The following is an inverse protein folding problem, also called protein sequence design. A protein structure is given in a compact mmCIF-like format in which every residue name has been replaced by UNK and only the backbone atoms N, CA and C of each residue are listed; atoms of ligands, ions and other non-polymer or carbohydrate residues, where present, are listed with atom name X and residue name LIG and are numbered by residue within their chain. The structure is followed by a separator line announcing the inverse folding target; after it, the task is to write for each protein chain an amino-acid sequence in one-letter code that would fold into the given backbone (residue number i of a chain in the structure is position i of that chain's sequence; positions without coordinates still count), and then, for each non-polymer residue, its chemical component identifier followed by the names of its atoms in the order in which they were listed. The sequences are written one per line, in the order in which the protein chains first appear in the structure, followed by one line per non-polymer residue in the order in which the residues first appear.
data_IF_542285013539
#
_entry.id   IF_542285013539
#
_cell.length_a   1.000
_cell.length_b   1.000
_cell.length_c   1.000
_cell.angle_alpha   90.00
_cell.angle_beta   90.00
_cell.angle_gamma   90.00
#
_symmetry.space_group_name_H-M   'P 1'
#
loop_
_entity.id
_entity.type
_entity.pdbx_description
1 polymer ?
#
# COMPACT_ATOMS: atom_id res chain seq x y z
N UNK A 1 4.26 -14.05 -26.41
CA UNK A 1 3.95 -12.26 -26.41
C UNK A 1 2.72 -12.12 -27.22
N UNK A 2 2.29 -11.40 -26.56
CA UNK A 2 0.57 -11.29 -26.74
C UNK A 2 0.64 -10.15 -28.16
N UNK A 3 -1.01 -9.82 -29.03
CA UNK A 3 -0.85 -9.14 -30.00
C UNK A 3 -1.10 -7.91 -29.28
N UNK A 4 -0.59 -7.42 -30.99
CA UNK A 4 0.01 -5.61 -30.32
C UNK A 4 0.40 -5.09 -29.48
N UNK A 5 1.41 -6.16 -28.92
CA UNK A 5 2.47 -5.94 -27.61
C UNK A 5 3.14 -5.41 -28.65
N UNK A 6 4.29 -4.18 -27.64
CA UNK A 6 5.63 -3.50 -28.31
C UNK A 6 6.40 -3.90 -27.43
N UNK A 7 7.26 -4.33 -28.01
CA UNK A 7 9.17 -4.97 -27.49
C UNK A 7 9.79 -3.77 -27.93
N UNK A 8 10.42 -2.61 -26.95
CA UNK A 8 11.43 -1.62 -27.49
C UNK A 8 12.83 -2.33 -27.75
N UNK A 9 13.90 -1.30 -28.26
CA UNK A 9 15.05 -2.29 -28.64
C UNK A 9 16.29 -2.81 -27.27
N UNK A 10 16.76 -3.80 -27.86
CA UNK A 10 17.71 -4.51 -26.42
C UNK A 10 16.43 -4.74 -25.31
N UNK A 11 15.49 -5.01 -25.16
CA UNK A 11 14.52 -5.92 -24.30
C UNK A 11 14.49 -7.11 -24.98
N UNK A 12 14.68 -8.03 -23.45
CA UNK A 12 15.02 -9.31 -23.73
C UNK A 12 14.21 -9.85 -23.12
N UNK A 13 13.26 -11.02 -23.60
CA UNK A 13 12.33 -12.11 -22.61
C UNK A 13 12.76 -13.44 -23.04
N UNK A 14 13.06 -13.69 -21.41
CA UNK A 14 13.53 -15.40 -21.69
C UNK A 14 12.33 -16.15 -22.23
N UNK A 15 12.94 -17.72 -21.97
CA UNK A 15 11.37 -18.50 -22.17
C UNK A 15 10.29 -18.42 -20.71
N UNK A 16 9.27 -19.24 -21.80
CA UNK A 16 7.88 -19.40 -21.16
C UNK A 16 7.54 -18.28 -20.05
N UNK A 17 8.27 -16.67 -20.48
CA UNK A 17 6.98 -15.78 -20.28
C UNK A 17 6.06 -15.04 -20.98
N UNK A 18 5.14 -14.53 -20.13
CA UNK A 18 3.87 -14.08 -20.70
C UNK A 18 3.80 -12.70 -20.30
N UNK A 19 3.55 -12.35 -21.68
CA UNK A 19 3.62 -10.79 -22.31
C UNK A 19 2.00 -10.15 -22.69
N UNK A 20 1.05 -9.42 -21.85
CA UNK A 20 -0.14 -9.12 -22.24
C UNK A 20 -0.53 -8.17 -23.68
N UNK A 21 -1.59 -8.69 -24.13
CA UNK A 21 -2.00 -8.45 -25.04
C UNK A 21 -1.84 -6.38 -25.01
N UNK A 22 -1.48 -5.79 -26.33
CA UNK A 22 -0.98 -4.69 -26.43
C UNK A 22 -0.08 -3.92 -25.23
N UNK A 23 0.28 -4.63 -24.32
CA UNK A 23 1.39 -4.20 -23.32
C UNK A 23 2.85 -3.62 -24.17
N UNK A 24 3.33 -3.06 -23.60
CA UNK A 24 4.69 -2.16 -23.89
C UNK A 24 5.98 -2.96 -23.04
N UNK A 25 6.74 -3.28 -23.78
CA UNK A 25 7.89 -3.74 -22.77
C UNK A 25 9.04 -2.66 -22.86
N UNK A 26 8.87 -1.79 -21.57
CA UNK A 26 10.77 -1.26 -21.63
C UNK A 26 11.75 -1.67 -21.42
N UNK A 27 11.95 -2.84 -20.50
CA UNK A 27 12.93 -3.72 -19.96
C UNK A 27 12.65 -5.14 -20.14
N UNK A 28 13.62 -5.57 -20.07
CA UNK A 28 13.53 -7.03 -20.36
C UNK A 28 13.15 -8.03 -18.89
N UNK A 29 12.33 -8.42 -19.75
CA UNK A 29 11.04 -9.55 -18.36
C UNK A 29 12.22 -11.38 -18.30
N UNK A 30 13.12 -11.19 -17.67
CA UNK A 30 13.73 -11.99 -17.13
C UNK A 30 13.01 -13.29 -15.61
N UNK A 31 13.06 -12.36 -14.83
CA UNK A 31 12.77 -13.04 -13.58
C UNK A 31 11.21 -13.12 -13.38
N UNK A 32 10.59 -11.70 -13.77
CA UNK A 32 9.01 -11.69 -13.39
C UNK A 32 8.01 -13.20 -14.31
N UNK A 33 6.96 -13.63 -14.56
CA UNK A 33 6.49 -14.53 -15.15
C UNK A 33 5.32 -13.72 -16.45
N UNK A 34 5.12 -12.27 -16.04
CA UNK A 34 4.12 -12.20 -16.87
C UNK A 34 4.37 -10.84 -16.72
N UNK A 35 4.29 -9.57 -18.19
CA UNK A 35 4.35 -8.25 -18.35
C UNK A 35 2.69 -7.39 -17.85
N UNK A 36 2.65 -6.71 -17.47
CA UNK A 36 1.36 -6.66 -17.46
C UNK A 36 1.25 -5.15 -18.30
N UNK A 37 -0.20 -5.33 -18.71
CA UNK A 37 -0.60 -3.96 -19.25
C UNK A 37 -1.51 -3.16 -18.51
N UNK A 38 -1.95 -3.35 -17.48
CA UNK A 38 -2.34 -2.70 -16.52
C UNK A 38 -1.90 -3.26 -15.48
N UNK A 39 -1.57 -2.13 -14.27
CA UNK A 39 -0.90 -2.46 -12.82
C UNK A 39 -2.01 -2.76 -11.89
N UNK A 40 -3.29 -1.72 -11.86
CA UNK A 40 -4.44 -2.02 -11.06
C UNK A 40 -5.31 -2.86 -11.50
N UNK A 41 -5.62 -4.17 -10.29
CA UNK A 41 -7.22 -4.77 -10.27
C UNK A 41 -7.67 -4.01 -9.78
N UNK A 42 -8.89 -3.67 -9.83
CA UNK A 42 -9.64 -2.35 -9.07
C UNK A 42 -8.88 -1.30 -8.59
N UNK A 43 -8.74 -1.56 -7.11
CA UNK A 43 -7.70 -0.53 -6.19
C UNK A 43 -6.88 -1.06 -5.71
N UNK A 44 -5.95 -2.13 -6.02
CA UNK A 44 -5.24 -2.38 -5.47
C UNK A 44 -4.45 -3.32 -6.69
N UNK A 45 -2.89 -3.03 -6.54
CA UNK A 45 -1.77 -4.10 -7.32
C UNK A 45 -1.32 -5.34 -6.45
N UNK A 46 -1.73 -6.70 -7.28
CA UNK A 46 -1.56 -7.80 -7.08
C UNK A 46 -0.42 -8.82 -7.86
N UNK A 47 0.43 -9.16 -7.38
CA UNK A 47 1.37 -9.79 -7.79
C UNK A 47 2.49 -11.00 -6.91
N UNK A 48 2.99 -11.53 -7.89
CA UNK A 48 4.21 -12.91 -7.20
C UNK A 48 5.39 -12.33 -6.64
N UNK A 49 5.29 -12.92 -5.63
CA UNK A 49 6.69 -12.01 -4.40
C UNK A 49 7.88 -12.19 -5.27
N UNK A 50 8.63 -10.73 -5.12
CA UNK A 50 10.08 -10.98 -5.58
C UNK A 50 9.90 -11.28 -7.38
N UNK A 51 9.10 -12.11 -7.67
CA UNK A 51 8.68 -12.12 -9.13
C UNK A 51 8.61 -11.04 -9.96
N UNK A 52 7.19 -10.68 -9.50
CA UNK A 52 6.71 -9.43 -10.17
C UNK A 52 6.42 -8.29 -9.44
N UNK A 53 6.26 -8.63 -7.99
CA UNK A 53 6.49 -7.22 -7.21
C UNK A 53 7.71 -7.50 -6.15
N UNK A 54 8.68 -6.81 -7.39
CA UNK A 54 9.88 -6.87 -6.58
C UNK A 54 9.97 -5.78 -6.38
N UNK A 55 11.38 -5.43 -5.27
CA UNK A 55 11.58 -3.50 -4.48
C UNK A 55 11.79 -3.05 -5.46
N UNK A 56 12.31 -3.19 -6.62
CA UNK A 56 12.96 -2.38 -8.08
C UNK A 56 11.69 -1.95 -7.97
N UNK A 57 10.44 -2.69 -8.73
CA UNK A 57 8.63 -2.69 -8.90
C UNK A 57 8.55 -1.41 -7.76
N UNK A 58 8.46 -1.69 -6.53
CA UNK A 58 7.68 -1.24 -5.28
C UNK A 58 8.57 0.30 -5.58
N UNK A 59 9.66 0.36 -5.57
CA UNK A 59 10.62 1.50 -5.46
C UNK A 59 10.20 2.59 -6.73
N UNK A 60 10.16 1.71 -7.97
CA UNK A 60 9.56 2.85 -9.24
C UNK A 60 8.00 2.70 -8.92
N UNK A 61 6.95 2.40 -8.21
CA UNK A 61 5.86 2.50 -8.40
C UNK A 61 5.69 3.82 -7.12
N UNK A 62 6.38 3.84 -6.30
CA UNK A 62 6.59 4.46 -5.08
C UNK A 62 6.75 6.09 -5.51
N UNK A 63 8.02 6.13 -6.38
CA UNK A 63 8.35 7.49 -7.30
C UNK A 63 7.17 7.83 -8.39
N UNK A 64 6.04 6.67 -9.18
CA UNK A 64 5.10 7.14 -9.87
C UNK A 64 4.30 8.23 -8.92
N UNK A 65 3.75 6.87 -7.79
CA UNK A 65 2.53 7.51 -7.19
C UNK A 65 3.11 8.81 -6.45
N UNK A 66 4.48 9.17 -5.94
CA UNK A 66 4.76 10.40 -5.16
C UNK A 66 4.70 11.50 -5.99
N UNK A 67 5.23 11.26 -7.75
CA UNK A 67 5.41 12.59 -9.06
C UNK A 67 3.72 12.89 -8.92
N UNK A 68 2.72 12.07 -9.01
CA UNK A 68 1.31 12.35 -9.05
C UNK A 68 1.04 12.89 -8.26
N UNK A 69 1.14 12.52 -6.44
CA UNK A 69 0.72 13.77 -5.57
C UNK A 69 1.45 14.93 -5.50
N UNK A 70 2.75 15.46 -5.79
CA UNK A 70 3.72 16.37 -6.12
C UNK A 70 4.37 16.08 -4.89
N UNK A 71 5.69 16.63 -5.11
CA UNK A 71 6.16 16.94 -4.57
C UNK A 71 6.22 18.27 -2.48
N UNK A 72 6.50 17.63 -1.84
CA UNK A 72 6.19 18.29 -0.28
C UNK A 72 5.05 17.95 0.21
N UNK A 73 4.36 17.36 -0.43
CA UNK A 73 3.31 16.12 0.02
C UNK A 73 3.62 15.30 0.80
N UNK A 74 2.61 14.86 1.41
CA UNK A 74 2.70 13.67 2.67
C UNK A 74 1.80 12.32 2.37
N UNK A 75 2.33 11.01 2.43
CA UNK A 75 1.59 10.11 2.40
C UNK A 75 1.53 8.76 3.56
N UNK A 76 0.29 8.73 4.11
CA UNK A 76 0.20 7.62 5.07
C UNK A 76 0.18 6.57 4.89
N UNK A 77 1.33 5.41 5.30
CA UNK A 77 1.27 4.02 4.91
C UNK A 77 1.15 3.01 6.57
N UNK A 78 0.45 2.17 6.05
CA UNK A 78 0.66 0.56 7.04
C UNK A 78 0.73 -0.56 6.24
N UNK A 79 1.04 -1.72 6.93
CA UNK A 79 1.52 -3.12 7.03
C UNK A 79 1.04 -4.17 7.08
N UNK A 80 0.74 -5.46 7.55
CA UNK A 80 1.07 -6.39 7.93
C UNK A 80 1.92 -6.79 8.82
N UNK A 81 1.94 -7.86 9.71
CA UNK A 81 2.88 -8.38 10.07
C UNK A 81 4.10 -8.95 9.53
N UNK A 82 4.44 -9.27 8.30
CA UNK A 82 4.90 -9.91 7.54
C UNK A 82 6.10 -9.35 7.08
N UNK A 83 7.41 -9.95 7.09
CA UNK A 83 9.02 -9.54 6.07
C UNK A 83 8.24 -8.96 4.73
N UNK A 84 7.86 -9.59 4.14
CA UNK A 84 7.71 -9.62 2.87
C UNK A 84 7.28 -8.10 2.70
N UNK A 85 5.87 -8.20 3.05
CA UNK A 85 5.34 -6.42 3.36
C UNK A 85 6.09 -5.52 3.56
N UNK A 86 7.02 -5.98 4.86
CA UNK A 86 7.90 -5.21 5.12
C UNK A 86 8.83 -4.85 4.17
N UNK A 87 9.77 -5.51 3.31
CA UNK A 87 10.59 -4.90 2.13
C UNK A 87 9.55 -4.53 1.19
N UNK A 88 8.28 -4.90 0.56
CA UNK A 88 7.60 -4.36 -0.38
C UNK A 88 7.45 -2.42 0.59
N UNK A 89 7.28 -2.34 1.74
CA UNK A 89 6.56 -1.27 1.97
C UNK A 89 7.82 -0.68 2.23
N UNK A 90 9.19 -1.30 2.83
CA UNK A 90 10.58 -0.04 2.67
C UNK A 90 10.61 0.21 1.53
N UNK A 91 10.79 -0.56 0.20
CA UNK A 91 11.04 -0.06 -1.09
C UNK A 91 9.72 1.11 -2.05
N UNK A 92 8.65 0.91 -1.48
CA UNK A 92 7.64 1.81 -1.97
C UNK A 92 7.96 3.39 -0.91
N UNK A 93 8.14 3.22 0.11
CA UNK A 93 8.92 4.66 0.90
C UNK A 93 9.98 5.23 0.41
N UNK A 94 10.91 4.27 -0.39
CA UNK A 94 12.16 5.08 -0.71
C UNK A 94 11.40 5.74 -2.04
N UNK A 95 11.13 4.74 -3.06
CA UNK A 95 10.74 5.76 -3.85
C UNK A 95 9.46 6.79 -4.04
N UNK A 96 8.49 7.11 -2.77
CA UNK A 96 8.11 8.36 -2.22
C UNK A 96 9.32 9.64 -2.04
N UNK A 97 10.11 9.00 -1.50
CA UNK A 97 11.03 9.46 -0.77
C UNK A 97 11.80 10.73 -2.14
N UNK A 98 12.60 10.07 -3.29
CA UNK A 98 12.78 10.09 -4.40
C UNK A 98 11.71 11.19 -4.80
N UNK A 99 10.49 11.17 -4.71
CA UNK A 99 9.73 11.97 -5.62
C UNK A 99 9.52 13.19 -4.44
N UNK A 100 9.79 13.68 -3.41
CA UNK A 100 10.32 14.67 -2.34
C UNK A 100 8.61 14.62 -1.79
N UNK A 101 8.36 13.32 -1.60
CA UNK A 101 7.05 13.03 -0.93
C UNK A 101 7.32 13.00 0.94
N UNK A 102 6.70 12.87 1.73
CA UNK A 102 6.90 12.62 3.07
C UNK A 102 5.81 11.49 3.61
N UNK A 103 6.68 10.54 3.84
CA UNK A 103 6.15 9.32 4.31
C UNK A 103 5.60 9.82 6.00
N UNK A 104 4.40 9.01 6.08
CA UNK A 104 3.55 8.57 7.79
C UNK A 104 3.52 7.21 7.55
N UNK A 105 4.83 6.69 8.38
CA UNK A 105 4.60 5.37 8.47
C UNK A 105 3.93 4.66 9.53
N UNK A 106 2.64 4.37 9.86
CA UNK A 106 2.31 3.44 10.78
C UNK A 106 2.50 2.24 11.16
N UNK A 107 3.87 1.63 10.64
CA UNK A 107 4.11 0.48 10.65
C UNK A 107 3.35 -0.62 10.46
N UNK A 108 3.16 -2.20 12.13
CA UNK A 108 2.16 -2.85 11.70
C UNK A 108 0.90 -2.24 11.64
N UNK A 109 -0.53 -1.98 11.37
CA UNK A 109 -1.15 -1.45 11.56
C UNK A 109 -2.62 -2.10 11.03
N UNK A 110 -3.86 -2.33 11.53
CA UNK A 110 -4.79 -2.93 10.80
C UNK A 110 -5.12 -1.80 9.88
N UNK A 111 -5.95 -2.15 8.83
CA UNK A 111 -6.56 -1.53 7.43
C UNK A 111 -7.43 -0.66 7.85
N UNK A 112 -8.17 -0.74 9.00
CA UNK A 112 -9.26 0.36 9.10
C UNK A 112 -8.68 1.45 9.92
N UNK A 113 -7.52 1.68 11.10
CA UNK A 113 -7.08 2.26 11.40
C UNK A 113 -5.94 3.28 10.46
N UNK A 114 -5.40 2.32 9.20
CA UNK A 114 -4.59 3.52 8.32
C UNK A 114 -5.55 4.22 7.72
N UNK A 115 -6.67 3.91 7.08
CA UNK A 115 -8.04 4.71 6.44
C UNK A 115 -8.62 5.93 7.28
N UNK A 116 -8.12 5.75 9.14
CA UNK A 116 -8.73 6.16 9.71
C UNK A 116 -7.90 7.94 9.53
N UNK A 117 -6.44 7.35 9.86
CA UNK A 117 -5.83 8.56 10.13
C UNK A 117 -5.43 8.72 8.82
N UNK A 118 -5.79 8.64 7.37
CA UNK A 118 -5.82 9.17 6.03
C UNK A 118 -7.38 10.08 5.79
N UNK A 119 -8.58 9.47 6.78
CA UNK A 119 -9.62 10.38 7.05
C UNK A 119 -9.81 11.65 8.09
N UNK A 120 -8.97 11.59 9.24
CA UNK A 120 -8.21 12.49 10.05
C UNK A 120 -7.34 13.24 10.02
N UNK A 121 -6.40 12.98 9.07
CA UNK A 121 -4.98 13.58 8.68
C UNK A 121 -5.01 14.49 7.77
N UNK A 122 -4.00 15.18 7.40
CA UNK A 122 -3.79 16.13 6.32
C UNK A 122 -2.77 15.08 5.31
N UNK A 123 -2.43 14.19 4.76
CA UNK A 123 -1.69 13.65 3.82
C UNK A 123 -2.74 13.15 2.37
N UNK A 124 -2.38 13.81 1.08
CA UNK A 124 -2.80 13.34 0.43
C UNK A 124 -2.84 12.29 -0.41
N UNK A 125 -3.06 10.98 -0.07
CA UNK A 125 -3.31 9.53 -0.09
C UNK A 125 -2.49 8.94 0.95
N UNK A 126 -2.53 7.31 0.37
CA UNK A 126 -2.19 6.36 1.33
C UNK A 126 -1.95 5.18 0.49
N UNK A 127 -1.15 3.80 1.43
CA UNK A 127 -1.30 2.74 0.89
C UNK A 127 -0.91 1.86 1.95
N UNK A 128 -1.42 0.74 1.95
CA UNK A 128 -1.30 -0.38 2.49
C UNK A 128 -0.66 -1.65 2.02
N UNK A 129 0.31 -2.31 2.65
CA UNK A 129 1.15 -3.76 1.80
C UNK A 129 0.57 -4.76 2.45
N UNK A 130 0.09 -5.83 2.11
CA UNK A 130 0.14 -7.38 3.09
C UNK A 130 0.17 -8.14 2.13
N UNK A 131 0.54 -9.62 2.39
CA UNK A 131 0.02 -10.91 1.70
C UNK A 131 -1.16 -10.69 1.08
N UNK A 132 -1.66 -11.32 0.40
CA UNK A 132 -2.73 -11.60 0.10
C UNK A 132 -3.46 -12.79 0.59
N UNK A 133 -5.12 -12.31 0.78
CA UNK A 133 -5.71 -13.45 1.89
C UNK A 133 -5.97 -14.64 1.15
N UNK A 134 -5.62 -14.31 -0.28
CA UNK A 134 -6.13 -15.31 -1.41
C UNK A 134 -5.02 -16.64 -1.61
N UNK A 135 -4.07 -16.05 -1.68
CA UNK A 135 -2.54 -17.20 -1.80
C UNK A 135 -1.50 -16.68 -1.13
N UNK A 136 -0.86 -17.61 -0.56
CA UNK A 136 -0.23 -16.79 0.33
C UNK A 136 1.60 -16.36 -0.28
N UNK A 137 1.73 -16.63 -1.42
CA UNK A 137 2.59 -16.21 -2.70
C UNK A 137 2.66 -15.00 -3.21
N UNK A 138 1.08 -14.39 -3.24
CA UNK A 138 1.10 -13.31 -3.72
C UNK A 138 1.28 -11.85 -2.52
N UNK A 139 1.31 -10.67 -3.05
CA UNK A 139 1.38 -9.80 -1.96
C UNK A 139 0.30 -8.76 -2.77
N UNK A 140 -0.43 -8.16 -2.14
CA UNK A 140 -1.14 -7.17 -2.16
C UNK A 140 -0.61 -5.97 -1.74
N UNK A 141 -0.53 -4.69 -2.61
CA UNK A 141 -0.47 -3.20 -2.17
C UNK A 141 -1.62 -2.60 -2.53
N UNK A 142 -2.64 -1.92 -1.73
CA UNK A 142 -4.01 -1.41 -2.07
C UNK A 142 -3.34 0.39 -1.53
N UNK A 143 -3.98 0.61 -2.32
CA UNK A 143 -4.28 2.39 -2.69
C UNK A 143 -4.97 3.08 -1.73
N UNK A 144 -4.93 4.11 -1.16
CA UNK A 144 -6.16 4.93 -0.31
C UNK A 144 -6.19 6.31 -1.19
N UNK A 145 -7.41 7.04 -1.24
CA UNK A 145 -7.18 8.94 -0.93
C UNK A 145 -6.95 9.51 -0.04
N UNK A 146 -7.01 10.46 -0.01
CA UNK A 146 -7.13 11.72 1.49
C UNK A 146 -7.95 11.30 2.08
N UNK A 147 -9.29 10.99 1.85
CA UNK A 147 -10.38 10.44 2.40
C UNK A 147 -10.14 8.98 3.01
N UNK A 148 -9.21 8.43 2.85
CA UNK A 148 -9.05 7.07 3.18
C UNK A 148 -9.75 5.55 2.09
N UNK A 149 -10.67 6.27 1.77
CA UNK A 149 -11.63 5.15 0.92
C UNK A 149 -10.40 4.71 -0.22
N UNK A 150 -11.21 4.11 -1.36
CA UNK A 150 -10.63 3.10 -2.16
C UNK A 150 -10.00 4.46 -2.90
N UNK A 151 -8.74 4.15 -3.87
CA UNK A 151 -8.38 4.77 -5.22
C UNK A 151 -9.01 4.97 -6.37
N UNK A 152 -9.41 5.68 -6.44
CA UNK A 152 -10.08 5.85 -7.72
C UNK A 152 -9.97 5.55 -8.95
N UNK A 153 -10.44 4.76 -9.98
CA UNK A 153 -9.86 4.45 -11.26
C UNK A 153 -8.84 5.39 -12.24
N UNK A 154 -9.63 6.60 -12.08
CA UNK A 154 -8.85 8.33 -13.00
C UNK A 154 -7.51 7.46 -12.16
N UNK A 155 -7.71 8.06 -11.01
CA UNK A 155 -6.40 8.49 -10.09
C UNK A 155 -5.48 6.87 -10.54
N UNK A 156 -5.75 6.08 -10.27
CA UNK A 156 -5.07 5.06 -10.61
C UNK A 156 -4.32 4.73 -11.92
N UNK A 157 -5.08 5.02 -12.99
CA UNK A 157 -4.91 5.59 -14.42
C UNK A 157 -4.10 6.35 -14.57
N UNK A 158 -4.14 7.63 -13.84
CA UNK A 158 -3.06 8.46 -14.01
C UNK A 158 -1.42 8.21 -13.42
N UNK A 159 -1.52 7.44 -12.36
CA UNK A 159 -0.15 6.83 -11.63
C UNK A 159 0.23 5.55 -12.43
N UNK A 160 -0.58 5.03 -13.32
CA UNK A 160 -0.12 3.88 -14.03
C UNK A 160 0.53 4.53 -15.23
N UNK A 161 0.41 5.59 -15.85
CA UNK A 161 0.48 5.91 -17.21
C UNK A 161 2.55 7.13 -16.62
N UNK A 162 2.23 7.38 -15.47
CA UNK A 162 3.78 7.96 -14.72
C UNK A 162 4.51 7.03 -14.42
N UNK A 163 4.23 5.89 -14.00
CA UNK A 163 5.07 4.02 -13.43
C UNK A 163 5.28 3.59 -15.00
N UNK A 164 4.75 3.96 -16.38
CA UNK A 164 4.78 3.34 -17.28
C UNK A 164 5.55 3.67 -18.66
N UNK A 165 5.87 5.17 -18.20
CA UNK A 165 6.16 6.11 -19.30
C UNK A 165 8.11 6.50 -18.50
N UNK A 166 7.54 6.10 -16.96
CA UNK A 166 8.98 6.55 -16.18
C UNK A 166 9.11 7.94 -16.30
N UNK A 167 8.37 8.93 -17.06
CA UNK A 167 8.31 10.12 -16.50
C UNK A 167 7.82 11.14 -15.60
N UNK A 168 8.41 10.82 -14.64
CA UNK A 168 8.35 11.96 -12.98
C UNK A 168 9.86 12.19 -12.59
N UNK A 169 10.09 13.15 -12.42
CA UNK A 169 11.10 13.63 -11.59
C UNK A 169 11.62 13.41 -10.44
N UNK A 170 13.00 13.36 -10.01
CA UNK A 170 13.40 13.30 -8.71
C UNK A 170 13.31 14.10 -8.16
N UNK A 171 13.55 14.13 -6.47
CA UNK A 171 13.85 15.64 -5.94
C UNK A 171 15.05 16.10 -5.77
N UNK A 172 15.48 16.70 -5.44
CA UNK A 172 16.84 17.57 -5.70
C UNK A 172 17.72 16.86 -4.11
N UNK A 173 18.66 16.96 -4.11
CA UNK A 173 18.98 16.22 -2.54
C UNK A 173 18.77 16.70 -1.26
N UNK A 174 18.30 18.26 -1.43
CA UNK A 174 17.94 18.64 -0.19
C UNK A 174 16.50 18.99 -0.06
N UNK A 175 15.49 18.40 -0.97
CA UNK A 175 14.53 18.20 -1.23
C UNK A 175 13.52 16.45 -1.18
N UNK A 176 14.71 15.87 -0.89
CA UNK A 176 14.07 14.18 -0.50
C UNK A 176 13.37 14.21 0.35
N UNK A 177 12.00 13.53 0.06
CA UNK A 177 11.47 13.46 1.11
C UNK A 177 11.47 12.47 2.46
N UNK A 178 10.87 12.83 4.30
CA UNK A 178 11.55 11.93 5.29
C UNK A 178 10.11 10.97 5.76
N UNK A 179 10.87 10.27 5.98
CA UNK A 179 9.73 9.27 6.99
C UNK A 179 9.55 9.61 8.65
N UNK A 180 8.44 9.81 8.82
CA UNK A 180 8.12 10.05 9.81
C UNK A 180 7.27 8.77 10.97
N UNK A 181 7.08 8.71 12.42
CA UNK A 181 6.29 7.39 12.93
C UNK A 181 5.22 8.17 13.80
N UNK A 182 4.32 8.61 13.59
CA UNK A 182 2.67 9.00 13.97
C UNK A 182 2.28 7.85 15.24
N UNK A 183 2.45 8.37 16.38
CA UNK A 183 2.20 7.36 17.63
C UNK A 183 0.83 7.94 17.75
N UNK A 184 -0.06 8.79 17.72
CA UNK A 184 -1.66 9.45 18.11
C UNK A 184 -2.24 8.65 17.50
N UNK A 185 -2.33 8.17 16.01
CA UNK A 185 -3.46 7.39 14.92
C UNK A 185 -4.29 6.55 15.69
N UNK A 186 -3.19 5.50 16.51
CA UNK A 186 -3.88 4.23 17.08
C UNK A 186 -5.29 4.71 17.82
N UNK A 187 -4.60 5.95 18.85
CA UNK A 187 -5.64 6.24 20.24
C UNK A 187 -6.60 6.78 19.55
N UNK A 188 -6.35 8.04 18.65
CA UNK A 188 -7.37 9.08 18.01
C UNK A 188 -8.40 8.13 17.60
N UNK A 189 -7.85 6.85 17.13
CA UNK A 189 -8.71 6.10 16.41
C UNK A 189 -9.78 4.86 17.73
N UNK A 190 -9.10 5.05 18.60
CA UNK A 190 -10.18 4.32 19.58
C UNK A 190 -11.20 5.44 20.63
N UNK A 191 -10.56 6.29 20.12
CA UNK A 191 -11.37 7.69 21.09
C UNK A 191 -12.37 7.70 20.22
N UNK A 192 -12.44 8.18 18.77
CA UNK A 192 -13.20 7.90 17.77
C UNK A 192 -14.28 6.36 17.95
N UNK A 193 -14.10 5.36 18.09
CA UNK A 193 -14.65 4.04 18.00
C UNK A 193 -15.78 4.48 19.29
N UNK A 194 -14.82 4.22 20.21
CA UNK A 194 -15.56 4.86 21.59
C UNK A 194 -16.46 5.61 21.45
N UNK A 195 -16.79 6.72 20.82
CA UNK A 195 -17.66 8.16 21.64
C UNK A 195 -18.30 7.44 20.45
N UNK A 196 -18.88 6.24 19.25
CA UNK A 196 -19.75 5.92 18.53
C UNK A 196 -20.59 4.83 18.98
N UNK A 197 -19.40 4.09 20.18
CA UNK A 197 -20.60 2.78 20.82
C UNK A 197 -21.37 3.47 22.21
N UNK A 198 -22.06 2.88 22.34
CA UNK A 198 -22.81 2.80 24.02
C UNK A 198 -22.01 1.89 24.57
N UNK A 199 -21.00 2.24 24.84
CA UNK A 199 -19.84 1.67 26.27
C UNK A 199 -21.00 1.64 27.63
N UNK A 200 -21.47 1.69 28.21
CA UNK A 200 -22.33 1.92 29.35
C UNK A 200 -22.86 0.49 28.94
N UNK A 201 -23.81 0.24 27.73
CA UNK A 201 -24.62 -1.01 28.01
C UNK A 201 -23.70 -2.16 27.44
N UNK A 202 -22.88 -1.99 26.85
CA UNK A 202 -21.45 -2.92 26.54
C UNK A 202 -20.82 -3.57 27.91
N UNK A 203 -20.38 -2.51 28.86
CA UNK A 203 -19.78 -3.12 29.72
C UNK A 203 -20.45 -3.48 30.64
N UNK A 204 -22.17 -3.44 30.97
CA UNK A 204 -23.08 -4.03 31.97
C UNK A 204 -23.28 -5.89 31.11
N UNK A 205 -22.71 -5.50 29.86
CA UNK A 205 -23.24 -6.99 29.33
C UNK A 205 -22.03 -8.16 29.51
N UNK A 206 -21.24 -7.46 30.06
CA UNK A 206 -19.71 -8.80 30.54
C UNK A 206 -19.72 -9.73 29.45
N UNK A 207 -19.67 -8.95 28.33
CA UNK A 207 -19.12 -9.87 27.05
C UNK A 207 -18.08 -11.12 27.19
N UNK A 208 -17.76 -12.21 27.21
CA UNK A 208 -17.09 -13.03 26.55
C UNK A 208 -16.44 -13.14 25.56
N UNK A 209 -15.54 -12.96 24.70
CA UNK A 209 -14.66 -12.95 23.67
C UNK A 209 -13.90 -13.40 23.40
N UNK A 210 -14.18 -15.13 22.45
CA UNK A 210 -13.20 -15.44 21.93
C UNK A 210 -12.72 -15.19 21.22
N UNK A 211 -11.00 -14.68 20.41
CA UNK A 211 -11.15 -14.14 19.23
C UNK A 211 -9.75 -15.05 18.55
N UNK A 212 -10.08 -15.85 17.37
CA UNK A 212 -8.39 -16.48 16.62
C UNK A 212 -8.17 -14.60 15.63
N UNK A 213 -7.27 -14.53 15.62
CA UNK A 213 -6.97 -13.02 15.06
C UNK A 213 -6.19 -13.94 13.77
N UNK A 214 -5.56 -14.83 13.88
CA UNK A 214 -5.07 -15.54 12.48
C UNK A 214 -3.62 -14.93 12.05
N UNK A 215 -2.53 -14.61 12.95
CA UNK A 215 -1.49 -14.00 13.21
C UNK A 215 -1.94 -12.21 12.36
N UNK A 216 -3.28 -12.18 12.19
CA UNK A 216 -3.17 -10.85 11.78
C UNK A 216 -3.23 -9.70 12.45
N UNK A 217 -2.46 -8.28 11.59
CA UNK A 217 -2.42 -6.70 12.61
C UNK A 217 -3.45 -6.50 13.63
N UNK A 218 -4.82 -6.71 13.48
CA UNK A 218 -5.59 -6.77 14.54
C UNK A 218 -4.93 -7.22 15.77
N UNK A 219 -4.04 -8.09 16.26
CA UNK A 219 -3.97 -8.20 17.29
C UNK A 219 -3.31 -7.66 18.46
N UNK A 220 -2.47 -6.39 17.44
CA UNK A 220 -2.23 -5.06 18.30
C UNK A 220 -2.80 -4.23 18.54
N UNK A 221 -4.03 -3.74 18.41
CA UNK A 221 -5.28 -3.34 18.29
C UNK A 221 -6.65 -3.45 19.10
N UNK A 222 -7.50 -4.54 18.70
CA UNK A 222 -7.89 -4.95 19.25
C UNK A 222 -8.37 -5.61 20.76
N UNK A 223 -7.31 -6.20 20.97
CA UNK A 223 -7.31 -6.44 22.78
C UNK A 223 -7.45 -4.84 23.62
N UNK A 224 -6.83 -3.90 23.33
CA UNK A 224 -6.70 -2.74 24.01
C UNK A 224 -8.11 -2.57 23.49
N UNK A 225 -9.11 -2.55 22.91
CA UNK A 225 -10.12 -1.79 22.57
C UNK A 225 -11.12 -2.73 23.00
N UNK A 226 -11.31 -4.09 23.28
CA UNK A 226 -11.85 -4.51 24.15
C UNK A 226 -12.11 -4.25 25.63
N UNK A 227 -10.71 -4.46 26.01
CA UNK A 227 -9.93 -3.88 27.61
C UNK A 227 -11.24 -2.21 27.81
N UNK A 228 -10.90 -1.73 27.24
CA UNK A 228 -11.72 -0.36 27.20
C UNK A 228 -13.25 -0.16 27.36
N UNK A 229 -13.59 -1.56 26.77
CA UNK A 229 -15.30 -1.92 26.38
C UNK A 229 -15.67 -3.13 27.75
N UNK A 230 -14.72 -3.52 29.13
CA UNK A 230 -14.54 -4.37 29.54
C UNK A 230 -15.37 -6.07 29.50
N UNK A 231 -14.88 -6.14 28.03
CA UNK A 231 -14.87 -7.43 27.99
C UNK A 231 -14.03 -8.58 28.40
N UNK A 232 -14.06 -9.69 28.30
CA UNK A 232 -13.16 -10.59 28.99
C UNK A 232 -12.97 -11.52 27.66
#
# INVERSE_FOLDING_TARGET
VGKKAHVRTNVKIWPDKIVDDGAVLTNSLVWGDRWFRELFTYNRITGLINSEISPEFASKLGAAYGAYLGQGSSVLCGRDSSNVSQMVSNALRSGFMTAGVNVRDLRIMPIPVTRYGLRSGSERGGFYVRKSPFDEKLIDILFFDDAGRDLHIGKAKAIERLFFREDFNRAPYNQVGKVEYPITVKQSYFEDVLAHVDVKTIEKAKYKVVIDYSFGAASLTLPALLGELDCE
#
